data_IF_695261213681
#
_entry.id   IF_695261213681
#
_cell.length_a   1.000
_cell.length_b   1.000
_cell.length_c   1.000
_cell.angle_alpha   90.00
_cell.angle_beta   90.00
_cell.angle_gamma   90.00
#
_symmetry.space_group_name_H-M   'P 1'
#
loop_
_entity.id
_entity.type
_entity.pdbx_description
1 polymer ?
#
# COMPACT_ATOMS: atom_id res chain seq x y z
N UNK A 1 -2.89 -17.02 25.91
CA UNK A 1 -1.32 -16.34 25.81
C UNK A 1 -0.56 -16.70 25.13
N UNK A 2 0.20 -17.74 24.92
CA UNK A 2 0.35 -18.05 23.50
C UNK A 2 -0.19 -17.71 22.15
N UNK A 3 -0.91 -17.88 21.84
CA UNK A 3 -1.84 -17.21 20.75
C UNK A 3 -2.16 -15.94 21.02
N UNK A 4 -2.13 -15.25 21.62
CA UNK A 4 -2.54 -13.85 21.57
C UNK A 4 -1.48 -12.78 21.11
N UNK A 5 -0.04 -13.07 22.12
CA UNK A 5 1.02 -12.28 21.31
C UNK A 5 1.45 -13.09 19.82
N UNK A 6 1.33 -14.06 19.69
CA UNK A 6 1.03 -14.56 18.12
C UNK A 6 0.81 -13.91 16.91
N UNK A 7 -0.60 -13.60 17.55
CA UNK A 7 -1.66 -12.86 16.22
C UNK A 7 -1.05 -11.53 16.66
N UNK A 8 -0.74 -10.72 17.72
CA UNK A 8 -0.28 -9.11 17.58
C UNK A 8 1.10 -9.23 16.77
N UNK A 9 2.02 -10.16 17.00
CA UNK A 9 3.05 -10.22 15.98
C UNK A 9 2.75 -10.31 14.52
N UNK A 10 1.88 -10.91 14.35
CA UNK A 10 1.64 -11.23 12.66
C UNK A 10 0.62 -9.95 12.04
N UNK A 11 0.12 -9.28 12.96
CA UNK A 11 -0.80 -8.36 12.43
C UNK A 11 0.48 -6.77 12.68
N UNK A 12 1.27 -7.01 13.38
CA UNK A 12 2.37 -5.59 13.39
C UNK A 12 3.44 -6.23 12.40
N UNK A 13 3.62 -7.50 12.08
CA UNK A 13 4.30 -7.49 10.69
C UNK A 13 3.86 -7.61 9.18
N UNK A 14 2.41 -7.56 9.43
CA UNK A 14 1.25 -7.01 8.40
C UNK A 14 1.51 -5.68 7.97
N UNK A 15 1.31 -4.97 8.94
CA UNK A 15 1.50 -3.41 8.81
C UNK A 15 2.90 -2.84 8.46
N UNK A 16 3.56 -3.56 8.85
CA UNK A 16 4.81 -2.92 8.72
C UNK A 16 5.32 -3.49 6.38
N UNK A 17 5.15 -4.45 6.82
CA UNK A 17 4.95 -5.22 5.00
C UNK A 17 4.07 -3.79 4.27
N UNK A 18 2.95 -3.73 4.34
CA UNK A 18 1.78 -2.86 4.04
C UNK A 18 2.79 -1.62 3.43
N UNK A 19 3.31 -0.57 4.56
CA UNK A 19 4.27 0.31 4.67
C UNK A 19 5.49 0.46 3.66
N UNK A 20 6.16 -0.82 3.97
CA UNK A 20 7.49 -0.96 3.35
C UNK A 20 7.10 -1.12 1.80
N UNK A 21 5.80 -2.02 1.45
CA UNK A 21 5.45 -1.82 -0.09
C UNK A 21 5.06 -0.33 -0.57
N UNK A 22 4.47 0.54 0.45
CA UNK A 22 3.95 1.89 -0.51
C UNK A 22 4.71 2.61 -0.37
N UNK A 23 5.99 2.55 0.64
CA UNK A 23 7.09 3.22 0.12
C UNK A 23 7.75 2.82 -1.10
N UNK A 24 7.61 1.93 -1.85
CA UNK A 24 8.24 1.72 -3.13
C UNK A 24 7.65 2.22 -4.29
N UNK A 25 6.49 2.98 -4.05
CA UNK A 25 5.48 3.85 -5.02
C UNK A 25 5.80 5.17 -5.03
N UNK A 26 6.74 5.77 -4.12
CA UNK A 26 7.31 6.70 -3.93
C UNK A 26 8.46 7.26 -5.43
N UNK A 27 8.92 6.07 -5.32
CA UNK A 27 9.88 6.33 -7.17
C UNK A 27 9.20 6.32 -8.27
N UNK A 28 7.74 5.74 -7.87
CA UNK A 28 7.00 5.02 -9.19
C UNK A 28 6.66 6.48 -9.74
N UNK A 29 5.69 7.44 -8.50
CA UNK A 29 5.20 8.74 -8.65
C UNK A 29 6.21 9.85 -9.41
N UNK A 30 7.34 9.42 -8.89
CA UNK A 30 8.20 10.61 -9.55
C UNK A 30 8.67 9.92 -10.63
N UNK A 31 9.07 9.25 -11.42
CA UNK A 31 8.95 8.46 -12.76
C UNK A 31 7.73 8.87 -13.84
N UNK A 32 6.30 8.57 -13.16
CA UNK A 32 5.26 8.72 -13.94
C UNK A 32 5.37 10.68 -14.04
N UNK A 33 6.01 11.24 -13.24
CA UNK A 33 5.84 12.86 -13.21
C UNK A 33 6.85 13.33 -14.31
N UNK A 34 8.35 12.78 -14.86
CA UNK A 34 8.76 12.95 -16.10
C UNK A 34 8.56 12.39 -17.05
N UNK A 35 7.70 11.20 -17.31
CA UNK A 35 6.97 10.76 -18.39
C UNK A 35 5.63 12.02 -18.76
N UNK A 36 5.45 12.54 -18.15
CA UNK A 36 4.67 14.14 -18.98
C UNK A 36 5.26 15.35 -18.90
N UNK A 37 6.76 15.48 -18.69
CA UNK A 37 7.51 16.60 -18.57
C UNK A 37 8.60 16.34 -19.89
N UNK A 38 8.47 14.86 -19.88
CA UNK A 38 9.15 14.53 -21.59
C UNK A 38 8.49 13.41 -22.36
N UNK A 39 7.21 13.99 -22.97
CA UNK A 39 6.33 13.10 -23.40
C UNK A 39 6.73 12.34 -24.72
N UNK A 40 6.76 10.99 -24.99
CA UNK A 40 7.15 10.34 -26.12
C UNK A 40 6.93 10.78 -27.36
N UNK A 41 7.45 10.61 -28.60
CA UNK A 41 7.10 11.13 -29.80
C UNK A 41 5.54 10.38 -30.30
N UNK A 42 4.78 10.76 -31.39
CA UNK A 42 3.35 10.47 -31.70
C UNK A 42 4.31 9.00 -32.53
N UNK A 43 3.41 8.07 -32.30
CA UNK A 43 3.83 6.75 -32.72
C UNK A 43 5.02 5.91 -31.57
N UNK A 44 5.23 6.31 -30.91
CA UNK A 44 5.94 5.84 -29.73
C UNK A 44 5.60 4.64 -28.75
N UNK A 45 5.71 3.91 -29.08
CA UNK A 45 6.12 2.81 -27.59
C UNK A 45 4.86 1.86 -26.93
N UNK A 46 4.31 0.81 -26.86
CA UNK A 46 2.90 0.30 -26.32
C UNK A 46 2.79 0.78 -25.03
N UNK A 47 3.43 1.95 -24.52
CA UNK A 47 3.04 2.10 -22.87
C UNK A 47 1.86 2.96 -22.18
N UNK A 48 1.49 2.05 -21.68
CA UNK A 48 0.30 2.79 -20.51
C UNK A 48 0.11 4.44 -20.50
N UNK A 49 -0.90 5.54 -21.16
CA UNK A 49 -0.34 6.93 -20.57
C UNK A 49 0.18 7.44 -19.19
N UNK A 50 0.58 8.11 -18.79
CA UNK A 50 1.21 8.78 -17.91
C UNK A 50 -0.71 8.99 -16.78
N UNK A 51 -1.22 9.52 -17.60
CA UNK A 51 -2.48 10.08 -16.54
C UNK A 51 -2.81 8.14 -16.38
N UNK A 52 -3.05 7.74 -17.10
CA UNK A 52 -3.67 6.23 -16.44
C UNK A 52 -2.98 5.77 -15.69
N UNK A 53 -1.33 5.35 -15.92
CA UNK A 53 -0.31 5.37 -14.28
C UNK A 53 -0.52 6.18 -13.43
N UNK A 54 -0.89 7.09 -13.62
CA UNK A 54 -1.43 7.91 -12.52
C UNK A 54 -2.55 7.09 -11.34
N UNK A 55 -3.77 6.93 -12.20
CA UNK A 55 -4.76 6.58 -11.95
C UNK A 55 -5.00 5.27 -10.64
N UNK A 56 -3.70 4.40 -12.13
CA UNK A 56 -3.35 2.98 -11.45
C UNK A 56 -2.50 3.15 -10.45
N UNK A 57 -1.45 4.07 -9.89
CA UNK A 57 -0.87 4.45 -8.80
C UNK A 57 -1.71 4.90 -7.56
N UNK A 58 -2.81 6.24 -7.63
CA UNK A 58 -3.65 6.12 -6.70
C UNK A 58 -4.54 5.22 -6.43
N UNK A 59 -4.99 4.54 -7.42
CA UNK A 59 -5.55 2.95 -6.95
C UNK A 59 -5.20 2.22 -6.14
N UNK A 60 -3.84 1.64 -6.40
CA UNK A 60 -2.95 0.59 -5.84
C UNK A 60 -2.20 0.82 -4.30
N UNK A 61 -2.32 2.45 -4.30
CA UNK A 61 -2.14 3.46 -2.77
C UNK A 61 -3.55 3.40 -1.67
N UNK A 62 -4.68 4.04 -2.41
CA UNK A 62 -6.08 3.61 -2.11
C UNK A 62 -6.47 2.02 -1.37
N UNK A 63 -5.98 1.28 -2.36
CA UNK A 63 -6.23 -0.54 -1.99
C UNK A 63 -5.34 -0.68 -0.25
N UNK A 64 -4.03 0.09 -0.65
CA UNK A 64 -3.02 -0.01 0.35
C UNK A 64 -3.37 0.52 1.60
N UNK A 65 -3.67 1.83 1.70
CA UNK A 65 -4.25 2.52 3.01
C UNK A 65 -5.60 1.29 3.46
N UNK A 66 -6.64 0.93 2.53
CA UNK A 66 -7.94 0.45 3.32
C UNK A 66 -7.86 -0.71 3.69
N UNK A 67 -6.43 -1.30 3.49
CA UNK A 67 -5.45 -2.82 4.00
C UNK A 67 -5.12 -3.09 5.53
N UNK A 68 -4.41 -1.51 5.09
CA UNK A 68 -3.42 -1.07 6.31
C UNK A 68 -4.78 -0.59 7.58
N UNK A 69 -5.87 0.31 7.18
CA UNK A 69 -6.62 0.23 8.10
C UNK A 69 -7.46 -0.73 8.52
N UNK A 70 -7.68 -1.69 8.11
CA UNK A 70 -8.32 -3.01 8.00
C UNK A 70 -7.20 -3.64 9.14
N UNK A 71 -5.95 -4.26 8.69
CA UNK A 71 -4.84 -4.75 9.75
C UNK A 71 -5.14 -3.86 10.96
N UNK A 72 -4.86 -2.13 11.21
CA UNK A 72 -4.77 -1.92 12.59
C UNK A 72 -6.35 -2.12 13.22
N UNK A 73 -7.17 -2.07 12.48
CA UNK A 73 -8.79 -2.07 13.50
C UNK A 73 -8.63 -3.79 14.00
N UNK A 74 -8.08 -4.52 13.17
CA UNK A 74 -8.41 -5.90 13.39
C UNK A 74 -7.14 -6.39 14.99
N UNK A 75 -5.96 -5.86 14.53
CA UNK A 75 -5.03 -5.55 15.59
C UNK A 75 -5.49 -4.81 17.23
N UNK A 76 -5.89 -3.76 16.74
CA UNK A 76 -7.19 -3.03 18.19
C UNK A 76 -8.14 -3.89 18.72
N UNK A 77 -8.73 -4.36 18.13
CA UNK A 77 -9.91 -5.64 18.30
C UNK A 77 -9.46 -6.56 18.94
N UNK A 78 -8.10 -7.29 18.55
CA UNK A 78 -7.41 -8.33 19.44
C UNK A 78 -6.71 -7.69 20.90
N UNK A 79 -6.22 -6.78 20.55
CA UNK A 79 -5.69 -5.93 22.30
C UNK A 79 -6.86 -5.91 22.74
N UNK A 80 -8.03 -5.62 22.76
CA UNK A 80 -9.19 -5.15 23.52
C UNK A 80 -9.83 -6.40 23.77
N UNK A 81 -10.20 -7.34 23.21
CA UNK A 81 -11.06 -8.64 23.59
C UNK A 81 -10.38 -9.40 24.04
N UNK A 82 -8.99 -9.64 24.38
CA UNK A 82 -8.00 -10.49 25.18
C UNK A 82 -8.07 -9.80 26.67
N UNK A 83 -8.80 -9.07 26.99
CA UNK A 83 -9.31 -8.45 28.52
C UNK A 83 -10.73 -9.51 29.30
N UNK A 84 -11.30 -10.50 28.29
CA UNK A 84 -12.88 -10.42 28.29
C UNK A 84 -12.71 -12.27 28.70
N UNK A 85 -11.28 -13.00 29.16
CA UNK A 85 -11.20 -14.59 29.85
C UNK A 85 -10.42 -13.98 31.41
#
# INVERSE_FOLDING_TARGET
MATAKRAEERYGNLVNSIDFVTDQFGPLQKLIAKMRENPAPPGSWRVTPPDQLTKMLAKSLSHLTALKDAAIRYETQLKTREWKV
#
